data_IF_689389486108
#
_entry.id   IF_689389486108
#
_cell.length_a   1.000
_cell.length_b   1.000
_cell.length_c   1.000
_cell.angle_alpha   90.00
_cell.angle_beta   90.00
_cell.angle_gamma   90.00
#
_symmetry.space_group_name_H-M   'P 1'
#
loop_
_entity.id
_entity.type
_entity.pdbx_description
1 polymer ?
#
# COMPACT_ATOMS: atom_id res chain seq x y z
N UNK A 1 -9.57 -46.25 1.20
CA UNK A 1 -9.14 -44.54 1.15
C UNK A 1 -11.03 -44.41 0.03
N UNK A 2 -11.42 -43.89 0.78
CA UNK A 2 -12.78 -43.81 0.69
C UNK A 2 -13.35 -42.06 0.54
N UNK A 3 -13.04 -41.48 -0.71
CA UNK A 3 -13.77 -39.63 -1.28
C UNK A 3 -14.93 -39.73 -1.10
N UNK A 4 -15.35 -39.52 0.34
CA UNK A 4 -16.34 -38.48 -0.06
C UNK A 4 -16.30 -37.07 0.11
N UNK A 5 -16.47 -36.92 -1.41
CA UNK A 5 -16.71 -35.11 -2.14
C UNK A 5 -17.94 -34.94 -1.64
N UNK A 6 -18.00 -34.38 -0.53
CA UNK A 6 -19.33 -33.25 0.10
C UNK A 6 -19.88 -32.20 -1.22
N UNK A 7 -20.24 -32.17 -1.75
CA UNK A 7 -20.94 -31.23 -2.86
C UNK A 7 -20.89 -30.14 -2.00
N UNK A 8 -20.63 -28.87 -1.40
CA UNK A 8 -20.66 -27.87 -0.74
C UNK A 8 -21.93 -26.83 -1.41
N UNK A 9 -22.44 -26.47 -1.41
CA UNK A 9 -24.13 -25.96 -1.44
C UNK A 9 -22.75 -24.77 -2.54
N UNK A 10 -23.15 -24.52 -3.89
CA UNK A 10 -23.06 -23.01 -4.56
C UNK A 10 -23.38 -22.22 -4.28
N UNK A 11 -23.18 -20.80 -3.43
CA UNK A 11 -23.98 -20.08 -2.69
C UNK A 11 -24.36 -19.19 -4.16
N UNK A 12 -25.55 -18.98 -4.72
CA UNK A 12 -25.37 -18.07 -5.87
C UNK A 12 -25.60 -16.88 -5.54
N UNK A 13 -25.47 -15.51 -5.93
CA UNK A 13 -25.61 -14.28 -6.15
C UNK A 13 -25.60 -13.75 -4.28
N UNK A 14 -24.07 -14.77 -3.73
CA UNK A 14 -23.33 -13.97 -2.57
C UNK A 14 -23.38 -12.36 -2.71
N UNK A 15 -22.84 -11.90 -3.68
CA UNK A 15 -22.60 -10.79 -3.70
C UNK A 15 -23.06 -9.95 -5.64
N UNK A 16 -24.04 -9.24 -5.73
CA UNK A 16 -24.45 -8.72 -6.82
C UNK A 16 -24.58 -7.10 -6.64
N UNK A 17 -24.34 -6.63 -7.23
CA UNK A 17 -25.13 -4.86 -7.86
C UNK A 17 -25.07 -4.51 -9.03
N UNK A 18 -26.18 -3.46 -8.97
CA UNK A 18 -26.22 -2.71 -10.26
C UNK A 18 -25.82 -1.59 -9.79
N UNK A 19 -25.09 -0.69 -10.55
CA UNK A 19 -24.17 0.23 -10.05
C UNK A 19 -24.28 1.28 -11.26
N UNK A 20 -24.50 2.33 -11.24
CA UNK A 20 -24.61 3.41 -12.12
C UNK A 20 -23.34 4.58 -12.41
N UNK A 21 -22.37 4.50 -13.19
CA UNK A 21 -20.19 5.30 -13.27
C UNK A 21 -20.92 6.36 -14.00
N UNK A 22 -21.69 7.72 -13.65
CA UNK A 22 -21.74 8.73 -14.21
C UNK A 22 -20.22 9.28 -14.64
N UNK A 23 -19.61 9.78 -15.95
CA UNK A 23 -18.42 9.80 -16.40
C UNK A 23 -18.93 11.60 -17.17
N UNK A 24 -18.37 12.79 -16.84
CA UNK A 24 -18.34 14.08 -17.56
C UNK A 24 -17.06 14.75 -17.31
N UNK A 25 -16.77 15.07 -18.32
CA UNK A 25 -15.25 15.53 -18.74
C UNK A 25 -15.52 17.10 -19.99
N UNK A 26 -14.87 17.90 -20.04
CA UNK A 26 -14.65 18.97 -20.79
C UNK A 26 -13.32 19.62 -21.01
N UNK A 27 -12.70 20.08 -22.04
CA UNK A 27 -11.95 20.66 -22.72
C UNK A 27 -11.60 21.90 -23.61
N UNK A 28 -11.07 22.90 -22.83
CA UNK A 28 -11.45 24.36 -23.51
C UNK A 28 -10.37 24.87 -23.99
N UNK A 29 -10.28 25.15 -24.87
CA UNK A 29 -8.80 25.90 -25.70
C UNK A 29 -8.68 27.13 -25.48
N UNK A 30 -7.89 27.36 -24.73
CA UNK A 30 -8.06 28.95 -24.21
C UNK A 30 -7.73 30.19 -25.48
N UNK A 31 -9.23 30.50 -25.66
CA UNK A 31 -8.71 31.97 -26.86
C UNK A 31 -7.42 32.53 -26.82
N UNK A 32 -7.04 32.80 -27.87
CA UNK A 32 -5.28 33.69 -28.21
C UNK A 32 -4.61 32.65 -27.07
N UNK A 33 -4.45 32.08 -26.62
CA UNK A 33 -3.41 31.09 -25.96
C UNK A 33 -2.21 30.53 -26.37
N UNK A 34 -2.26 30.63 -27.77
CA UNK A 34 -0.82 30.04 -28.42
C UNK A 34 -1.21 28.02 -28.06
N UNK A 35 -2.40 27.42 -28.10
CA UNK A 35 -2.90 26.26 -28.03
C UNK A 35 -3.07 25.65 -26.36
N UNK A 36 -2.75 26.63 -25.78
CA UNK A 36 -3.29 26.41 -23.81
C UNK A 36 -4.20 25.67 -24.00
N UNK A 37 -4.70 24.83 -23.12
CA UNK A 37 -5.67 23.80 -23.11
C UNK A 37 -6.26 23.16 -21.63
N UNK A 38 -6.85 23.43 -21.28
CA UNK A 38 -7.83 23.28 -19.91
C UNK A 38 -8.70 22.19 -19.88
N UNK A 39 -8.32 20.84 -19.20
CA UNK A 39 -9.00 20.27 -19.08
C UNK A 39 -9.74 19.62 -17.58
N UNK A 40 -11.30 19.70 -17.67
CA UNK A 40 -11.31 19.21 -16.23
C UNK A 40 -12.37 18.13 -16.44
N UNK A 41 -12.34 17.03 -15.72
CA UNK A 41 -13.46 15.88 -15.39
C UNK A 41 -13.57 15.40 -14.30
N UNK A 42 -14.89 14.50 -13.96
CA UNK A 42 -15.43 14.06 -13.12
C UNK A 42 -15.87 12.42 -13.78
N UNK A 43 -15.46 11.74 -12.56
CA UNK A 43 -16.13 10.12 -12.76
C UNK A 43 -16.47 9.72 -11.82
N UNK A 44 -17.29 8.75 -11.30
CA UNK A 44 -17.73 7.80 -10.51
C UNK A 44 -17.29 6.52 -10.94
N UNK A 45 -15.85 5.71 -10.61
CA UNK A 45 -15.40 4.57 -10.65
C UNK A 45 -16.10 3.57 -9.63
N UNK A 46 -16.37 2.54 -9.62
CA UNK A 46 -16.50 0.99 -8.83
C UNK A 46 -15.57 0.17 -8.58
N UNK A 47 -15.06 0.44 -7.52
CA UNK A 47 -13.86 -0.78 -7.51
C UNK A 47 -13.84 -2.27 -7.80
N UNK A 48 -12.91 -2.98 -8.10
CA UNK A 48 -12.92 -4.29 -8.10
C UNK A 48 -13.02 -5.17 -6.86
N UNK A 49 -13.60 -6.40 -7.09
CA UNK A 49 -13.70 -6.88 -5.78
C UNK A 49 -12.71 -8.18 -6.02
N UNK A 50 -11.82 -8.62 -5.07
CA UNK A 50 -11.13 -9.46 -5.13
C UNK A 50 -11.79 -11.04 -4.90
N UNK A 51 -11.48 -11.70 -5.50
CA UNK A 51 -12.42 -13.37 -5.61
C UNK A 51 -12.54 -13.98 -4.09
N UNK A 52 -11.24 -13.72 -3.48
CA UNK A 52 -11.03 -14.02 -1.87
C UNK A 52 -12.23 -13.52 -0.85
N UNK A 53 -12.94 -12.56 -1.23
CA UNK A 53 -14.15 -12.13 -0.36
C UNK A 53 -15.19 -13.47 -0.23
N UNK A 54 -14.57 -13.94 -1.04
CA UNK A 54 -15.91 -15.94 -1.35
C UNK A 54 -16.14 -16.52 -0.31
N UNK A 55 -14.17 -16.25 0.14
CA UNK A 55 -14.09 -16.91 1.39
C UNK A 55 -15.05 -16.50 2.69
N UNK A 56 -15.49 -15.91 3.05
CA UNK A 56 -15.95 -15.20 4.08
C UNK A 56 -17.78 -15.88 4.23
N UNK A 57 -18.04 -16.04 2.57
CA UNK A 57 -19.17 -16.53 2.57
C UNK A 57 -19.84 -18.64 2.61
N UNK A 58 -18.88 -19.03 3.01
CA UNK A 58 -18.35 -20.68 2.56
C UNK A 58 -17.26 -21.21 3.72
N UNK A 59 -17.94 -21.76 4.57
CA UNK A 59 -17.40 -22.60 6.03
C UNK A 59 -16.67 -23.72 5.26
N UNK A 60 -16.41 -24.04 3.64
CA UNK A 60 -15.57 -24.86 3.52
C UNK A 60 -14.40 -23.77 3.00
N UNK A 61 -14.24 -22.56 3.69
CA UNK A 61 -12.61 -21.71 3.24
C UNK A 61 -12.44 -22.45 4.38
N UNK A 62 -10.43 -21.89 3.88
CA UNK A 62 -9.38 -21.98 5.15
C UNK A 62 -9.80 -21.71 6.25
N UNK A 63 -9.60 -22.18 7.27
CA UNK A 63 -10.39 -21.59 8.92
C UNK A 63 -9.53 -22.64 10.04
N UNK A 64 -9.63 -22.24 11.17
CA UNK A 64 -9.06 -22.63 12.55
C UNK A 64 -9.82 -22.44 14.03
N UNK A 65 -8.81 -22.90 14.65
CA UNK A 65 -8.90 -22.21 16.03
C UNK A 65 -7.57 -22.16 16.55
N UNK A 66 -6.98 -20.71 17.26
CA UNK A 66 -6.02 -20.51 18.07
C UNK A 66 -6.51 -21.15 19.58
N UNK A 67 -5.15 -21.65 19.68
CA UNK A 67 -5.30 -22.10 21.39
C UNK A 67 -3.97 -21.33 21.61
N UNK A 68 -3.73 -21.02 23.28
CA UNK A 68 -2.62 -21.15 24.26
C UNK A 68 -1.76 -22.03 24.41
N UNK A 69 -0.30 -21.62 23.97
CA UNK A 69 0.53 -22.96 24.20
C UNK A 69 0.86 -22.30 25.29
N UNK A 70 1.09 -23.50 26.25
CA UNK A 70 1.27 -23.61 27.58
C UNK A 70 2.78 -24.92 27.81
N UNK A 71 4.00 -24.34 27.44
CA UNK A 71 5.24 -25.28 27.64
C UNK A 71 5.27 -25.54 29.41
N UNK A 72 4.80 -26.65 29.63
CA UNK A 72 5.22 -26.68 30.83
C UNK A 72 6.32 -27.70 31.36
N UNK A 73 6.74 -28.43 30.02
CA UNK A 73 8.05 -28.83 30.57
C UNK A 73 9.27 -27.66 29.97
N UNK A 74 9.48 -26.94 29.69
CA UNK A 74 10.65 -25.76 29.03
C UNK A 74 10.83 -26.10 28.04
N UNK A 75 10.53 -27.28 26.94
CA UNK A 75 11.87 -27.51 26.00
C UNK A 75 11.99 -27.06 24.69
N UNK A 76 10.66 -26.01 24.65
CA UNK A 76 10.10 -25.12 23.49
C UNK A 76 9.63 -26.34 21.81
N UNK A 77 9.62 -27.57 22.46
CA UNK A 77 8.39 -28.24 21.56
C UNK A 77 7.08 -28.19 22.27
N UNK A 78 6.26 -28.31 21.08
CA UNK A 78 4.69 -28.10 21.09
C UNK A 78 4.42 -30.17 21.38
N UNK A 79 3.93 -30.19 22.69
CA UNK A 79 3.49 -31.54 22.78
C UNK A 79 2.19 -31.79 23.50
N UNK A 80 1.87 -32.90 23.18
CA UNK A 80 0.27 -33.34 23.60
C UNK A 80 -0.17 -33.74 24.91
N UNK A 81 -0.71 -32.48 25.14
CA UNK A 81 -1.17 -31.91 26.73
C UNK A 81 -0.88 -30.52 27.33
N UNK A 82 0.08 -30.15 26.21
CA UNK A 82 0.45 -28.03 26.48
C UNK A 82 -0.30 -27.26 25.41
N UNK A 83 -1.43 -27.76 24.82
CA UNK A 83 -2.81 -27.09 24.88
C UNK A 83 -3.55 -26.49 25.59
N UNK A 84 -3.57 -24.99 25.71
CA UNK A 84 -4.33 -24.31 26.51
C UNK A 84 -5.73 -24.17 26.05
N UNK A 85 -6.16 -23.11 26.63
CA UNK A 85 -7.43 -22.48 26.32
C UNK A 85 -7.35 -22.03 25.22
N UNK A 86 -8.75 -21.82 24.37
CA UNK A 86 -9.19 -21.58 23.62
C UNK A 86 -8.71 -20.03 23.22
N UNK A 87 -8.16 -19.28 22.40
CA UNK A 87 -8.34 -17.89 22.84
C UNK A 87 -8.96 -17.30 21.17
N UNK A 88 -8.59 -17.81 20.16
CA UNK A 88 -9.90 -17.44 18.68
C UNK A 88 -9.96 -18.56 18.26
N UNK A 89 -10.92 -17.98 17.13
CA UNK A 89 -11.82 -18.62 15.77
C UNK A 89 -11.71 -17.87 14.64
N UNK A 90 -10.94 -18.77 13.71
CA UNK A 90 -11.13 -17.86 12.45
C UNK A 90 -11.70 -18.37 10.84
N UNK A 91 -11.84 -17.96 9.98
CA UNK A 91 -12.03 -18.63 8.69
C UNK A 91 -13.23 -18.68 8.65
N UNK A 92 -13.40 -19.19 7.46
CA UNK A 92 -15.09 -19.20 6.65
C UNK A 92 -15.80 -20.05 7.55
N UNK A 93 -15.76 -20.82 8.12
CA UNK A 93 -17.03 -21.40 9.21
C UNK A 93 -17.18 -20.44 10.33
N UNK A 94 -16.92 -19.34 10.37
CA UNK A 94 -17.13 -18.34 11.46
C UNK A 94 -17.25 -17.15 10.68
N UNK A 95 -17.42 -17.21 9.07
CA UNK A 95 -17.32 -15.82 8.83
C UNK A 95 -18.73 -15.57 8.05
N UNK A 96 -19.32 -14.54 7.49
CA UNK A 96 -20.22 -14.15 6.51
C UNK A 96 -20.25 -13.11 5.95
N UNK A 97 -20.81 -12.82 4.31
CA UNK A 97 -20.91 -11.72 4.10
C UNK A 97 -22.12 -10.94 4.28
N UNK A 98 -22.50 -9.36 4.60
CA UNK A 98 -23.99 -8.76 5.25
C UNK A 98 -24.13 -8.66 3.62
N UNK A 99 -25.58 -9.18 3.82
CA UNK A 99 -26.43 -8.92 2.54
C UNK A 99 -27.08 -7.21 2.21
N UNK A 100 -26.56 -6.08 3.14
CA UNK A 100 -26.53 -4.92 2.85
C UNK A 100 -25.09 -4.54 2.15
N UNK A 101 -23.97 -5.34 2.08
CA UNK A 101 -23.15 -5.30 1.07
C UNK A 101 -23.03 -4.37 0.03
N UNK A 102 -22.90 -2.88 0.07
CA UNK A 102 -22.28 -2.07 -1.09
C UNK A 102 -21.19 -1.97 -2.00
N UNK A 103 -21.31 -2.18 -3.27
CA UNK A 103 -19.95 -1.98 -3.96
C UNK A 103 -19.20 -0.79 -3.79
N UNK A 104 -17.84 -1.20 -3.26
CA UNK A 104 -16.74 0.11 -3.39
C UNK A 104 -16.90 1.25 -3.97
N UNK A 105 -16.84 2.21 -4.08
CA UNK A 105 -16.65 3.12 -5.02
C UNK A 105 -15.56 4.69 -5.31
N UNK A 106 -15.00 4.82 -6.13
CA UNK A 106 -14.03 6.55 -5.48
C UNK A 106 -15.12 7.32 -6.83
N UNK A 107 -15.21 8.88 -6.36
CA UNK A 107 -14.89 9.81 -7.05
C UNK A 107 -13.59 10.25 -7.45
N UNK A 108 -13.43 10.54 -8.42
CA UNK A 108 -12.53 10.97 -8.74
C UNK A 108 -12.50 12.50 -9.81
N UNK A 109 -11.91 13.31 -9.66
CA UNK A 109 -12.08 14.82 -9.84
C UNK A 109 -10.51 15.01 -10.25
N UNK A 110 -10.40 15.59 -11.61
CA UNK A 110 -9.43 15.81 -11.97
C UNK A 110 -9.09 17.05 -12.91
N UNK A 111 -8.57 18.15 -12.67
CA UNK A 111 -8.57 19.59 -13.43
C UNK A 111 -6.81 19.20 -14.27
N UNK A 112 -6.67 19.20 -15.22
CA UNK A 112 -5.21 19.46 -16.33
C UNK A 112 -4.97 20.07 -17.22
N UNK A 113 -4.00 21.86 -17.19
CA UNK A 113 -3.44 22.24 -18.08
C UNK A 113 -2.55 22.11 -18.56
N UNK A 114 -2.65 22.10 -20.08
CA UNK A 114 -1.43 22.27 -20.57
C UNK A 114 -1.11 23.29 -21.91
N UNK A 115 -0.04 23.90 -21.51
CA UNK A 115 0.95 24.64 -22.39
C UNK A 115 1.95 24.27 -23.28
N UNK A 116 1.61 24.08 -24.70
CA UNK A 116 2.58 23.60 -25.61
C UNK A 116 3.36 24.86 -26.10
N UNK A 117 4.54 24.82 -25.54
CA UNK A 117 5.80 26.07 -26.37
C UNK A 117 6.50 25.46 -27.25
N UNK A 118 7.25 25.12 -27.95
CA UNK A 118 7.36 24.42 -29.24
C UNK A 118 6.56 23.19 -29.46
N UNK A 119 6.93 22.71 -31.06
CA UNK A 119 6.48 21.57 -31.19
C UNK A 119 7.04 20.17 -30.69
N UNK A 120 8.17 20.11 -29.77
CA UNK A 120 8.74 19.30 -29.20
C UNK A 120 8.68 19.74 -27.45
N UNK A 121 7.96 20.79 -27.20
CA UNK A 121 8.26 21.45 -25.72
C UNK A 121 6.58 21.70 -25.43
N UNK A 122 6.33 21.15 -23.78
CA UNK A 122 5.20 21.57 -23.47
C UNK A 122 5.67 21.72 -21.99
N UNK A 123 4.66 22.07 -20.67
CA UNK A 123 4.31 22.25 -19.78
C UNK A 123 3.23 21.48 -19.41
N UNK A 124 2.83 21.14 -18.35
CA UNK A 124 1.55 20.16 -18.15
C UNK A 124 1.88 20.62 -16.53
N UNK A 125 0.27 20.60 -16.20
CA UNK A 125 -0.39 20.58 -14.51
C UNK A 125 -1.38 19.90 -14.59
N UNK A 126 -1.41 18.75 -13.18
CA UNK A 126 -2.54 18.23 -13.14
C UNK A 126 -2.96 18.19 -11.31
N UNK A 127 -3.98 18.56 -10.92
CA UNK A 127 -4.59 18.54 -9.77
C UNK A 127 -5.97 17.07 -10.07
N UNK A 128 -5.44 16.38 -9.03
CA UNK A 128 -5.87 14.95 -8.83
C UNK A 128 -6.81 14.87 -7.40
N UNK A 129 -7.91 14.33 -7.67
CA UNK A 129 -8.70 14.07 -5.73
C UNK A 129 -9.44 13.01 -6.00
N UNK A 130 -9.20 11.95 -5.19
CA UNK A 130 -10.54 10.68 -5.44
C UNK A 130 -10.54 10.60 -4.09
N UNK A 131 -12.00 10.68 -4.28
CA UNK A 131 -12.40 10.08 -2.77
C UNK A 131 -12.94 8.58 -2.75
N UNK A 132 -12.22 7.53 -1.97
CA UNK A 132 -12.62 6.29 -1.99
C UNK A 132 -13.86 6.06 -0.52
N UNK A 133 -15.02 5.50 -1.25
CA UNK A 133 -16.16 5.62 -0.24
C UNK A 133 -16.93 4.02 -0.10
N UNK A 134 -17.66 3.51 0.82
CA UNK A 134 -18.16 2.38 1.41
C UNK A 134 -17.06 1.38 1.08
N UNK A 135 -15.97 1.42 1.40
CA UNK A 135 -14.41 0.70 1.64
C UNK A 135 -15.36 -0.21 2.54
N UNK A 136 -14.87 -2.17 2.02
CA UNK A 136 -15.05 -3.25 2.31
C UNK A 136 -14.26 -3.21 3.49
N UNK A 137 -14.79 -3.74 4.82
CA UNK A 137 -14.10 -4.34 6.02
C UNK A 137 -14.51 -5.85 6.73
N UNK A 138 -13.55 -6.13 7.40
CA UNK A 138 -14.13 -7.19 8.48
C UNK A 138 -14.40 -6.57 10.09
N UNK A 139 -16.01 -7.23 10.44
CA UNK A 139 -16.13 -6.77 11.59
C UNK A 139 -15.99 -7.99 12.06
N UNK A 140 -16.00 -8.16 13.95
CA UNK A 140 -16.03 -9.29 14.41
C UNK A 140 -17.44 -9.06 15.32
N UNK A 141 -18.85 -9.27 15.06
CA UNK A 141 -20.33 -9.27 15.37
C UNK A 141 -20.26 -10.23 16.76
N UNK A 142 -19.35 -11.08 16.52
CA UNK A 142 -19.58 -12.07 17.82
C UNK A 142 -18.57 -11.99 19.17
N UNK A 143 -17.97 -10.56 19.04
CA UNK A 143 -16.90 -9.99 20.29
C UNK A 143 -17.83 -8.43 20.60
N UNK A 144 -18.82 -8.02 21.42
CA UNK A 144 -19.26 -6.63 21.73
C UNK A 144 -18.22 -6.06 22.56
N UNK A 145 -18.84 -4.31 22.46
CA UNK A 145 -17.93 -3.52 23.08
C UNK A 145 -17.31 -3.84 24.58
N UNK A 146 -18.49 -4.78 25.47
CA UNK A 146 -18.14 -5.25 26.64
C UNK A 146 -17.75 -6.04 26.80
N UNK A 147 -17.32 -7.26 25.94
CA UNK A 147 -15.95 -8.37 25.68
C UNK A 147 -14.50 -7.95 26.03
N UNK A 148 -14.15 -6.24 25.81
CA UNK A 148 -13.13 -5.53 26.70
C UNK A 148 -13.03 -4.54 27.32
N UNK A 149 -11.92 -4.78 28.07
CA UNK A 149 -11.72 -3.32 29.52
C UNK A 149 -10.46 -2.78 28.44
N UNK A 150 -10.49 -1.34 28.93
CA UNK A 150 -9.40 -0.48 28.71
C UNK A 150 -8.47 -1.05 30.09
N UNK A 151 -6.99 -1.03 29.22
CA UNK A 151 -5.82 -1.30 30.47
C UNK A 151 -5.09 -0.39 30.03
N UNK A 152 -4.15 0.07 30.92
CA UNK A 152 -3.29 1.42 30.55
C UNK A 152 -1.58 0.03 30.26
N UNK A 153 -0.95 0.60 29.38
CA UNK A 153 0.45 0.28 29.31
C UNK A 153 1.53 1.64 28.95
N UNK A 154 2.25 0.87 29.41
CA UNK A 154 3.58 2.05 29.34
C UNK A 154 4.19 1.86 28.16
N UNK A 155 4.31 2.55 27.38
CA UNK A 155 4.97 2.51 26.03
C UNK A 155 6.33 3.39 26.32
N UNK A 156 7.66 2.85 26.36
CA UNK A 156 9.03 3.36 26.54
C UNK A 156 9.64 3.90 25.36
N UNK A 157 8.41 4.56 24.79
CA UNK A 157 9.57 5.65 23.67
C UNK A 157 9.91 4.91 22.42
N UNK A 158 10.65 5.78 21.45
CA UNK A 158 11.23 5.26 20.19
C UNK A 158 12.86 5.11 20.53
N UNK A 159 13.30 4.87 22.12
CA UNK A 159 14.62 4.21 22.49
C UNK A 159 14.28 3.12 23.03
N UNK A 160 13.37 2.76 23.57
CA UNK A 160 12.91 1.33 24.28
C UNK A 160 13.60 1.14 25.29
N UNK A 161 13.68 1.97 25.99
CA UNK A 161 13.82 2.11 27.58
C UNK A 161 12.88 2.73 28.66
N UNK A 162 12.33 2.12 29.02
CA UNK A 162 11.63 2.56 30.39
C UNK A 162 11.81 3.01 31.03
N UNK A 163 11.63 4.61 31.89
CA UNK A 163 11.55 5.34 32.78
C UNK A 163 12.62 6.86 32.35
N UNK A 164 12.11 6.76 30.99
CA UNK A 164 13.08 7.87 29.95
C UNK A 164 11.55 9.19 29.89
N UNK A 165 12.19 10.16 29.53
CA UNK A 165 11.81 11.23 29.10
C UNK A 165 10.46 11.29 28.33
N UNK A 166 10.92 10.43 26.73
CA UNK A 166 9.90 10.02 26.00
C UNK A 166 8.72 8.79 25.90
N UNK A 167 8.97 8.34 27.49
CA UNK A 167 7.85 7.15 27.64
C UNK A 167 6.29 8.11 27.93
N UNK A 168 5.36 7.19 27.16
CA UNK A 168 3.92 7.60 27.36
C UNK A 168 3.00 6.65 27.75
N UNK A 169 1.93 6.96 28.06
CA UNK A 169 0.70 5.75 28.60
C UNK A 169 -0.12 5.77 27.43
N UNK A 170 -0.10 4.33 27.19
CA UNK A 170 -1.07 3.77 25.85
C UNK A 170 -2.44 3.04 26.77
N UNK A 171 -3.85 3.35 26.02
CA UNK A 171 -4.70 2.90 26.59
C UNK A 171 -4.68 1.86 25.30
N UNK A 172 -5.03 0.40 25.93
CA UNK A 172 -4.98 -0.84 25.54
C UNK A 172 -6.18 -1.68 25.99
N UNK A 173 -6.84 -2.52 25.16
CA UNK A 173 -7.85 -3.32 25.54
C UNK A 173 -7.87 -5.15 25.50
N UNK A 174 -8.03 -5.09 26.84
CA UNK A 174 -7.88 -6.90 27.42
C UNK A 174 -9.45 -7.30 27.18
N UNK A 175 -9.03 -8.54 26.46
CA UNK A 175 -10.19 -9.17 26.38
C UNK A 175 -10.56 -9.85 27.45
N UNK A 176 -12.14 -10.16 27.88
CA UNK A 176 -12.70 -10.90 28.66
C UNK A 176 -12.59 -12.32 28.77
N UNK A 177 -12.34 -13.21 29.31
CA UNK A 177 -11.43 -15.05 29.17
C UNK A 177 -13.24 -15.85 28.94
N UNK A 178 -14.00 -14.85 28.86
CA UNK A 178 -15.20 -15.64 29.28
C UNK A 178 -15.75 -15.17 27.19
N UNK A 179 -15.19 -14.66 26.96
CA UNK A 179 -15.85 -14.22 25.03
C UNK A 179 -14.90 -15.27 24.23
N UNK A 180 -13.45 -15.80 24.36
CA UNK A 180 -12.78 -16.75 24.06
C UNK A 180 -12.97 -17.08 22.85
N UNK A 181 -13.25 -17.09 21.63
CA UNK A 181 -13.58 -18.36 20.95
C UNK A 181 -15.10 -18.10 20.14
N UNK A 182 -15.80 -16.77 20.57
CA UNK A 182 -16.73 -15.88 20.25
C UNK A 182 -16.80 -15.55 19.14
N UNK A 183 -15.64 -15.62 17.99
CA UNK A 183 -15.53 -14.73 17.17
C UNK A 183 -16.49 -14.62 16.24
N UNK A 184 -17.35 -13.65 15.41
CA UNK A 184 -18.08 -14.65 14.51
C UNK A 184 -17.57 -13.01 13.29
N UNK A 185 -16.75 -13.44 12.25
CA UNK A 185 -16.49 -12.37 11.50
C UNK A 185 -18.00 -11.99 10.24
N UNK A 186 -17.96 -10.78 10.35
CA UNK A 186 -18.72 -10.28 8.78
C UNK A 186 -18.29 -9.46 8.17
N UNK A 187 -18.07 -9.87 6.33
CA UNK A 187 -17.48 -8.91 5.63
C UNK A 187 -18.37 -7.84 5.24
N UNK A 188 -18.16 -6.73 5.54
CA UNK A 188 -19.35 -5.24 5.24
C UNK A 188 -18.64 -4.15 4.92
N UNK A 189 -19.26 -3.12 5.14
CA UNK A 189 -19.19 -1.82 4.91
C UNK A 189 -19.24 -0.97 6.38
N UNK A 190 -18.11 -0.74 6.77
CA UNK A 190 -17.59 -0.03 8.38
C UNK A 190 -18.42 1.09 7.79
N UNK A 191 -19.72 2.18 8.63
CA UNK A 191 -19.42 2.91 8.37
C UNK A 191 -18.20 4.26 8.60
N UNK A 192 -18.38 5.84 7.89
CA UNK A 192 -16.86 6.33 8.16
C UNK A 192 -15.67 5.55 7.69
N UNK A 193 -15.71 4.90 7.01
CA UNK A 193 -14.22 4.12 6.06
C UNK A 193 -14.29 4.89 4.65
N UNK A 194 -13.04 5.79 5.07
CA UNK A 194 -12.91 6.32 3.60
C UNK A 194 -11.21 6.53 3.41
N UNK A 195 -11.52 6.87 1.99
CA UNK A 195 -9.79 7.06 1.91
C UNK A 195 -9.71 8.16 0.86
N UNK A 196 -8.97 9.16 1.36
CA UNK A 196 -8.80 10.84 0.16
C UNK A 196 -7.05 9.76 -0.45
N UNK A 197 -7.17 10.68 -1.68
CA UNK A 197 -6.25 10.06 -2.37
C UNK A 197 -5.83 11.73 -3.31
N UNK A 198 -5.09 12.56 -2.51
CA UNK A 198 -5.35 14.00 -3.75
C UNK A 198 -3.78 14.50 -4.04
N UNK A 199 -3.96 15.65 -4.74
CA UNK A 199 -2.08 16.28 -5.39
C UNK A 199 -2.19 16.66 -6.20
N UNK A 200 -0.90 16.99 -6.21
CA UNK A 200 -0.62 17.77 -7.87
C UNK A 200 0.27 17.39 -8.80
N UNK A 201 0.34 17.06 -9.78
CA UNK A 201 1.58 16.86 -10.82
C UNK A 201 1.71 17.37 -11.54
N UNK A 202 3.08 18.10 -11.88
CA UNK A 202 3.54 18.80 -12.77
C UNK A 202 4.43 17.97 -14.04
N UNK A 203 4.58 18.32 -14.92
CA UNK A 203 5.51 17.90 -16.18
C UNK A 203 5.93 18.71 -16.86
N UNK A 204 7.12 18.47 -17.42
CA UNK A 204 7.97 19.37 -18.57
C UNK A 204 8.29 18.33 -19.64
N UNK A 205 8.11 19.10 -20.62
CA UNK A 205 9.19 18.53 -21.38
C UNK A 205 9.66 19.35 -22.84
N UNK A 206 11.09 19.24 -22.95
CA UNK A 206 12.01 19.86 -23.67
C UNK A 206 12.72 19.29 -24.54
N UNK A 207 12.43 19.49 -26.19
CA UNK A 207 13.05 18.87 -27.20
C UNK A 207 14.21 20.52 -27.82
N UNK A 208 15.71 19.88 -27.76
CA UNK A 208 16.44 20.68 -28.29
C UNK A 208 17.43 19.86 -28.82
N UNK A 209 17.59 20.46 -30.72
CA UNK A 209 18.72 19.56 -31.23
C UNK A 209 18.16 18.13 -31.03
N UNK A 210 19.32 17.53 -31.01
CA UNK A 210 19.28 15.92 -30.93
C UNK A 210 19.17 15.72 -29.05
N UNK A 211 18.78 16.22 -28.19
CA UNK A 211 18.25 15.85 -26.56
C UNK A 211 16.71 16.37 -26.47
N UNK A 212 16.28 15.47 -26.04
CA UNK A 212 14.79 15.27 -25.45
C UNK A 212 14.94 15.17 -23.62
N UNK A 213 14.28 16.18 -22.98
CA UNK A 213 14.30 15.88 -21.66
C UNK A 213 13.21 16.02 -21.51
N UNK A 214 12.55 15.11 -20.75
CA UNK A 214 11.32 14.99 -19.78
C UNK A 214 11.35 14.97 -18.01
N UNK A 215 10.83 16.20 -17.41
CA UNK A 215 10.91 16.08 -15.96
C UNK A 215 9.36 15.83 -15.59
N UNK A 216 9.02 15.03 -14.41
CA UNK A 216 7.91 15.23 -13.52
C UNK A 216 8.12 15.04 -12.42
N UNK A 217 7.27 15.72 -11.26
CA UNK A 217 7.35 15.93 -10.39
C UNK A 217 5.33 15.80 -9.39
N UNK A 218 5.34 15.02 -8.99
CA UNK A 218 3.78 14.58 -8.24
C UNK A 218 3.91 15.06 -6.46
N UNK A 219 3.41 15.92 -5.72
CA UNK A 219 3.16 15.79 -4.72
C UNK A 219 1.77 15.55 -4.04
N UNK A 220 1.69 14.51 -3.27
CA UNK A 220 0.49 13.65 -2.68
C UNK A 220 0.19 13.28 -1.59
N UNK A 221 -0.61 13.30 -0.73
CA UNK A 221 -1.62 12.34 0.19
C UNK A 221 -2.75 11.44 0.07
N UNK A 222 -2.20 10.12 0.25
CA UNK A 222 -3.22 9.24 0.62
C UNK A 222 -3.48 8.81 2.34
N UNK A 223 -4.66 9.10 2.41
CA UNK A 223 -4.57 9.39 3.74
C UNK A 223 -6.44 8.58 4.26
N UNK A 224 -6.33 7.74 5.04
CA UNK A 224 -7.65 6.97 5.51
C UNK A 224 -7.41 5.81 6.93
N UNK A 225 -8.30 5.17 6.81
CA UNK A 225 -8.15 4.13 7.65
C UNK A 225 -7.48 3.06 7.36
N UNK A 226 -6.72 2.41 8.13
CA UNK A 226 -6.11 1.06 7.01
C UNK A 226 -5.75 -0.04 8.35
N UNK A 227 -5.73 -0.86 7.97
CA UNK A 227 -5.32 -2.16 9.13
C UNK A 227 -3.77 -1.40 9.57
N UNK A 228 -3.47 -2.36 10.87
CA UNK A 228 -2.17 -2.05 11.15
C UNK A 228 -1.17 -2.79 10.62
N UNK A 229 0.38 -2.93 11.11
CA UNK A 229 1.10 -3.38 9.46
C UNK A 229 2.01 -1.79 9.10
N UNK A 230 2.74 -2.45 8.40
CA UNK A 230 4.06 -2.05 7.55
C UNK A 230 4.54 -2.86 6.28
N UNK A 231 3.55 -3.32 5.56
CA UNK A 231 3.52 -3.91 4.17
C UNK A 231 2.20 -3.67 3.18
N UNK A 232 2.38 -3.88 1.83
CA UNK A 232 1.38 -3.28 0.90
C UNK A 232 0.24 -4.63 0.76
N UNK A 233 0.45 -5.52 2.14
CA UNK A 233 -0.73 -6.49 1.81
C UNK A 233 -0.80 -6.35 3.08
N UNK A 234 -0.75 -5.54 4.41
CA UNK A 234 -0.82 -5.38 5.27
C UNK A 234 -2.11 -3.95 5.87
N UNK A 235 -1.08 -2.57 5.38
CA UNK A 235 -1.65 -1.39 5.76
C UNK A 235 -1.96 -0.95 4.79
N UNK A 236 -2.53 -1.10 3.43
CA UNK A 236 -3.37 -0.40 2.29
C UNK A 236 -4.54 -0.32 2.29
N UNK A 237 -4.98 0.20 1.37
CA UNK A 237 -6.57 0.95 1.03
C UNK A 237 -6.82 -0.74 0.76
N UNK A 238 -8.42 -0.98 0.80
CA UNK A 238 -8.72 -2.69 0.28
C UNK A 238 -8.12 -3.31 0.92
N UNK A 239 -7.08 -3.47 1.32
CA UNK A 239 -6.78 -4.48 2.02
C UNK A 239 -7.99 -5.27 3.49
N UNK A 240 -8.46 -6.85 3.06
CA UNK A 240 -8.97 -6.86 4.32
C UNK A 240 -7.97 -7.21 5.16
N UNK A 241 -8.34 -6.82 6.46
CA UNK A 241 -7.55 -7.83 7.47
C UNK A 241 -8.05 -6.91 8.97
N UNK A 242 -7.17 -6.89 9.44
CA UNK A 242 -7.23 -6.53 11.37
C UNK A 242 -8.23 -5.24 11.83
N UNK A 243 -8.50 -4.41 10.46
CA UNK A 243 -9.14 -2.61 10.86
C UNK A 243 -10.25 -3.03 11.03
N UNK A 244 -10.55 -2.73 12.36
CA UNK A 244 -11.65 -2.54 13.30
C UNK A 244 -12.19 -3.98 13.78
N UNK A 245 -11.03 -5.53 13.62
CA UNK A 245 -11.72 -6.81 14.54
C UNK A 245 -11.85 -6.43 15.86
N UNK A 246 -10.82 -5.64 16.26
CA UNK A 246 -11.07 -5.45 17.71
C UNK A 246 -10.64 -4.02 17.86
N UNK A 247 -11.01 -3.61 19.73
CA UNK A 247 -10.89 -2.35 19.55
C UNK A 247 -8.92 -1.70 19.53
N UNK A 248 -8.04 -2.62 19.62
CA UNK A 248 -6.74 -2.42 19.35
C UNK A 248 -6.41 -2.46 18.24
N UNK A 249 -7.22 -3.30 17.41
CA UNK A 249 -6.59 -2.68 15.87
C UNK A 249 -7.37 -1.39 15.14
N UNK A 250 -8.04 -0.95 15.96
CA UNK A 250 -8.80 0.32 15.91
C UNK A 250 -7.83 1.94 16.31
N UNK A 251 -6.63 1.50 16.99
CA UNK A 251 -5.79 2.36 17.39
C UNK A 251 -5.09 3.17 16.22
N UNK A 252 -4.82 4.53 16.47
CA UNK A 252 -4.26 5.60 15.53
C UNK A 252 -4.60 4.68 13.90
N UNK A 253 -5.60 4.36 13.70
CA UNK A 253 -5.68 3.45 12.17
C UNK A 253 -5.58 4.59 11.35
N UNK A 254 -6.64 5.90 11.35
CA UNK A 254 -6.44 6.90 10.59
C UNK A 254 -5.18 7.36 10.47
N UNK A 255 -4.34 7.29 9.11
CA UNK A 255 -2.94 7.54 8.85
C UNK A 255 -3.33 7.74 7.26
N UNK A 256 -1.87 8.04 7.02
CA UNK A 256 -0.85 7.87 5.65
C UNK A 256 -1.14 6.08 5.29
N UNK A 257 -1.18 6.03 4.04
CA UNK A 257 -1.13 4.26 3.42
C UNK A 257 0.00 4.03 3.04
N UNK A 258 0.34 2.78 2.74
CA UNK A 258 1.28 2.42 2.85
C UNK A 258 1.75 2.96 1.51
N UNK A 259 1.71 2.69 0.19
CA UNK A 259 2.47 3.35 -0.81
C UNK A 259 2.11 4.54 -0.54
N UNK A 260 1.77 5.48 0.40
CA UNK A 260 1.93 7.27 -0.29
C UNK A 260 3.11 7.58 -0.06
N UNK A 261 3.95 7.86 -1.11
CA UNK A 261 5.07 8.80 -1.73
C UNK A 261 4.95 9.98 -1.19
N UNK A 262 4.06 11.03 -0.38
CA UNK A 262 4.39 12.40 -0.73
C UNK A 262 5.21 13.31 -1.72
N UNK A 263 6.10 12.80 -1.98
CA UNK A 263 7.13 13.50 -3.41
C UNK A 263 7.75 12.37 -4.56
N UNK A 264 6.99 12.47 -5.30
CA UNK A 264 7.89 11.69 -6.21
C UNK A 264 8.32 12.64 -7.54
N UNK A 265 9.90 12.37 -7.59
CA UNK A 265 10.41 12.93 -8.69
C UNK A 265 10.99 12.42 -10.29
N UNK A 266 10.97 12.63 -10.97
CA UNK A 266 11.43 11.88 -12.31
C UNK A 266 12.22 12.54 -13.32
N UNK A 267 13.46 12.54 -13.81
CA UNK A 267 13.64 13.22 -14.96
C UNK A 267 14.36 12.37 -15.79
N UNK A 268 14.07 12.03 -17.23
CA UNK A 268 14.05 11.03 -18.30
C UNK A 268 15.08 11.96 -19.03
N UNK A 269 16.18 12.28 -19.80
CA UNK A 269 16.88 12.44 -20.74
C UNK A 269 17.40 11.73 -22.21
N UNK A 270 17.16 12.00 -23.32
CA UNK A 270 17.75 10.77 -24.54
C UNK A 270 18.54 12.01 -25.09
N UNK A 271 19.18 11.40 -25.28
CA UNK A 271 20.49 12.04 -26.63
C UNK A 271 21.21 11.11 -27.81
N UNK A 272 20.52 11.40 -29.06
CA UNK A 272 20.90 10.80 -30.02
C UNK A 272 22.24 11.58 -30.55
N UNK A 273 23.12 10.59 -30.59
CA UNK A 273 24.55 10.77 -31.02
C UNK A 273 24.40 11.29 -32.98
N UNK A 274 25.41 11.73 -33.02
CA UNK A 274 24.89 12.55 -34.74
C UNK A 274 25.26 11.27 -35.47
N UNK A 275 25.15 11.19 -36.72
CA UNK A 275 25.12 10.26 -37.54
C UNK A 275 26.34 9.52 -37.55
N UNK A 276 27.32 10.33 -37.62
CA UNK A 276 29.22 9.57 -37.54
C UNK A 276 29.31 8.96 -36.99
N UNK A 277 28.29 8.58 -35.75
CA UNK A 277 28.60 7.77 -34.54
C UNK A 277 27.69 6.49 -34.76
N UNK A 278 26.70 6.37 -35.60
CA UNK A 278 26.06 5.21 -35.89
C UNK A 278 24.78 5.16 -35.40
N UNK A 279 24.30 6.50 -35.24
CA UNK A 279 23.04 6.57 -34.96
C UNK A 279 22.86 6.34 -33.50
N UNK A 280 23.76 5.94 -32.44
CA UNK A 280 24.15 5.77 -30.99
C UNK A 280 23.20 6.91 -30.20
N UNK A 281 22.41 6.11 -29.28
CA UNK A 281 21.95 6.78 -28.46
C UNK A 281 21.98 6.60 -26.71
N UNK A 282 21.79 7.68 -26.26
CA UNK A 282 21.99 7.38 -24.80
C UNK A 282 20.59 8.25 -23.92
N UNK A 283 20.33 7.29 -23.25
CA UNK A 283 19.56 7.43 -21.75
C UNK A 283 20.09 7.46 -20.55
N UNK A 284 18.92 8.59 -20.26
CA UNK A 284 19.57 8.65 -18.44
C UNK A 284 17.87 8.65 -17.73
N UNK A 285 18.32 8.12 -16.77
CA UNK A 285 16.72 8.54 -15.94
C UNK A 285 17.00 8.15 -14.48
N UNK A 286 16.39 9.21 -14.02
CA UNK A 286 16.94 9.49 -12.33
C UNK A 286 15.32 9.75 -11.99
N UNK A 287 15.49 8.75 -11.28
CA UNK A 287 13.63 8.95 -10.05
C UNK A 287 14.12 9.05 -8.45
N UNK A 288 13.56 10.13 -7.94
CA UNK A 288 13.20 10.18 -6.49
C UNK A 288 11.80 9.45 -6.11
N UNK A 289 11.66 8.74 -4.94
CA UNK A 289 10.57 8.57 -4.42
C UNK A 289 11.18 8.84 -2.75
N UNK A 290 9.95 9.67 -2.01
CA UNK A 290 10.21 10.10 -0.61
C UNK A 290 10.06 8.14 -0.01
N UNK A 291 10.58 8.32 1.19
CA UNK A 291 10.43 7.16 2.27
C UNK A 291 8.60 6.37 2.14
N UNK A 292 8.68 5.63 2.35
CA UNK A 292 7.57 4.81 2.51
C UNK A 292 6.94 4.93 4.12
N UNK A 293 5.46 5.59 4.46
CA UNK A 293 5.23 6.20 6.15
C UNK A 293 4.54 4.28 6.80
N UNK A 294 5.66 4.56 7.96
CA UNK A 294 4.58 3.69 8.88
C UNK A 294 4.70 4.20 10.04
N UNK A 295 4.45 3.15 10.92
CA UNK A 295 3.88 3.46 12.38
C UNK A 295 4.99 2.55 13.43
N UNK A 296 5.22 3.19 14.58
CA UNK A 296 6.27 2.31 15.69
C UNK A 296 4.95 1.56 15.84
N UNK A 297 5.45 0.63 16.29
CA UNK A 297 4.52 -0.96 16.69
C UNK A 297 5.17 -0.99 18.41
N UNK A 298 4.12 -1.12 18.98
CA UNK A 298 4.70 -1.76 20.68
C UNK A 298 3.95 -3.30 21.13
N UNK A 299 5.01 -4.54 20.91
CA UNK A 299 4.84 -5.31 21.53
C UNK A 299 3.87 -5.19 23.16
N UNK A 300 2.44 -5.54 23.00
CA UNK A 300 1.79 -5.93 24.22
C UNK A 300 1.32 -7.44 24.87
N UNK A 301 2.28 -7.34 25.62
CA UNK A 301 2.36 -9.15 27.01
C UNK A 301 1.18 -8.78 28.34
N UNK A 302 0.91 -9.79 28.53
CA UNK A 302 0.55 -10.62 29.74
C UNK A 302 -0.83 -10.02 29.80
N UNK A 303 -1.82 -9.85 28.81
CA UNK A 303 -2.97 -9.46 28.59
C UNK A 303 -3.77 -10.77 28.61
N UNK A 304 -4.75 -11.49 28.99
CA UNK A 304 -5.71 -12.42 28.64
C UNK A 304 -5.90 -13.14 27.26
N UNK A 305 -5.57 -12.24 26.43
CA UNK A 305 -5.70 -12.77 25.07
C UNK A 305 -3.87 -13.31 23.96
N UNK A 306 -3.23 -12.84 25.19
CA UNK A 306 -2.00 -13.31 24.93
C UNK A 306 -1.24 -12.04 23.66
N UNK A 307 0.25 -12.04 23.16
CA UNK A 307 0.80 -11.01 23.14
C UNK A 307 0.09 -10.54 21.50
N UNK A 308 0.40 -9.26 21.33
CA UNK A 308 0.16 -8.26 20.33
C UNK A 308 0.64 -7.11 19.78
N UNK A 309 0.70 -7.04 18.51
CA UNK A 309 1.16 -5.51 18.19
C UNK A 309 0.35 -4.21 18.16
N UNK A 310 0.48 -3.28 18.77
CA UNK A 310 -0.38 -1.86 18.02
C UNK A 310 0.30 -0.57 18.32
N UNK A 311 0.40 0.03 17.11
CA UNK A 311 0.44 1.43 16.90
C UNK A 311 0.53 2.38 17.89
N UNK A 312 2.26 3.10 18.25
CA UNK A 312 2.42 3.70 19.04
C UNK A 312 2.25 5.59 18.67
N UNK A 313 2.89 5.42 17.31
CA UNK A 313 2.31 6.72 16.52
C UNK A 313 1.45 6.66 15.59
N UNK A 314 1.56 7.62 14.94
CA UNK A 314 0.69 7.53 13.62
C UNK A 314 1.37 7.03 12.25
N UNK A 315 1.37 6.96 10.92
CA UNK A 315 1.74 6.89 10.05
C UNK A 315 2.37 7.91 9.02
N UNK A 316 3.34 7.73 8.99
CA UNK A 316 4.12 9.52 7.90
C UNK A 316 3.98 10.17 8.66
N UNK A 317 4.92 11.25 8.07
CA UNK A 317 4.83 13.12 8.12
C UNK A 317 4.41 13.23 7.69
N UNK A 318 3.50 14.80 7.97
CA UNK A 318 4.20 15.59 9.05
C UNK A 318 2.89 14.94 10.43
N UNK A 319 2.52 14.28 10.04
CA UNK A 319 1.59 14.03 11.30
C UNK A 319 1.85 13.27 12.78
N UNK A 320 3.51 13.78 12.85
CA UNK A 320 4.13 12.66 13.59
C UNK A 320 4.27 11.04 13.50
N UNK A 321 4.24 10.68 12.85
CA UNK A 321 4.51 9.00 12.40
C UNK A 321 5.83 9.36 11.39
N UNK A 322 6.41 7.97 11.05
CA UNK A 322 7.67 7.63 10.44
C UNK A 322 7.68 7.69 9.09
N UNK A 323 8.69 7.76 8.05
CA UNK A 323 8.70 7.33 7.29
C UNK A 323 10.14 6.49 6.80
N UNK A 324 10.23 5.74 6.10
CA UNK A 324 11.79 4.78 5.73
C UNK A 324 12.32 6.01 5.04
N UNK A 325 13.57 4.96 4.58
CA UNK A 325 14.70 6.04 3.57
C UNK A 325 13.97 6.29 2.84
N UNK A 326 14.13 7.65 2.11
CA UNK A 326 13.64 7.97 0.39
C UNK A 326 15.01 6.92 -0.54
N UNK A 327 14.34 6.79 -2.27
CA UNK A 327 14.79 5.75 -2.66
C UNK A 327 15.79 7.08 -3.91
N UNK A 328 16.59 6.89 -4.34
CA UNK A 328 17.21 7.83 -5.12
C UNK A 328 18.07 7.29 -6.08
N UNK A 329 17.49 6.37 -7.56
CA UNK A 329 17.70 5.46 -8.43
C UNK A 329 18.17 6.68 -9.84
N UNK A 330 19.39 6.06 -9.94
CA UNK A 330 20.05 6.98 -11.18
C UNK A 330 19.97 5.54 -12.47
N UNK A 331 19.58 5.39 -13.74
CA UNK A 331 19.78 4.52 -14.96
C UNK A 331 20.11 4.85 -15.69
N UNK A 332 21.15 4.45 -17.16
CA UNK A 332 21.60 4.57 -17.87
C UNK A 332 21.15 3.28 -19.09
N UNK A 333 20.98 4.07 -20.35
CA UNK A 333 20.63 3.09 -21.21
C UNK A 333 21.44 3.58 -22.88
N UNK A 334 22.52 2.90 -23.04
CA UNK A 334 23.12 2.33 -24.02
C UNK A 334 22.60 1.76 -25.83
N UNK A 335 21.88 2.43 -26.88
CA UNK A 335 21.03 1.86 -27.54
C UNK A 335 22.03 2.32 -28.90
N UNK A 336 21.70 1.29 -30.09
CA UNK A 336 22.67 1.42 -31.18
C UNK A 336 21.33 0.34 -32.22
N UNK A 337 21.06 1.13 -33.02
CA UNK A 337 19.92 0.04 -34.58
C UNK A 337 20.69 0.09 -35.41
N UNK A 338 21.03 -1.10 -35.94
CA UNK A 338 21.42 -1.78 -37.41
C UNK A 338 20.59 -2.31 -38.34
N UNK A 339 20.20 -1.22 -39.32
CA UNK A 339 19.21 -1.27 -40.87
C UNK A 339 20.21 -2.20 -41.60
N UNK A 340 19.25 -3.38 -41.63
CA UNK A 340 20.05 -4.65 -42.81
C UNK A 340 18.43 -4.15 -43.82
N UNK A 341 19.07 -4.58 -44.96
CA UNK A 341 18.40 -4.76 -46.18
C UNK A 341 16.67 -4.91 -46.16
N UNK A 342 16.40 -5.56 -45.50
CA UNK A 342 14.71 -6.52 -45.17
C UNK A 342 14.64 -6.30 -43.63
N UNK A 343 15.49 -6.32 -42.50
CA UNK A 343 15.66 -6.57 -41.22
C UNK A 343 16.27 -5.12 -40.48
N UNK A 344 15.85 -5.25 -38.95
CA UNK A 344 16.09 -5.03 -37.87
C UNK A 344 17.14 -5.39 -36.86
N UNK A 345 18.39 -4.95 -36.41
CA UNK A 345 18.55 -5.65 -35.30
C UNK A 345 19.36 -4.14 -34.40
N UNK A 346 19.06 -4.51 -33.31
CA UNK A 346 19.09 -2.90 -32.19
C UNK A 346 19.93 -3.93 -30.77
N UNK A 347 20.82 -3.53 -30.34
CA UNK A 347 22.05 -3.71 -29.41
C UNK A 347 21.41 -2.77 -28.52
N UNK A 348 21.05 -3.31 -26.37
CA UNK A 348 21.07 -2.02 -25.99
C UNK A 348 21.77 -3.07 -24.57
N UNK A 349 22.47 -1.99 -23.81
CA UNK A 349 22.81 -2.19 -22.60
C UNK A 349 22.34 -1.12 -21.86
N UNK A 350 21.76 -1.63 -20.80
CA UNK A 350 21.45 -1.04 -19.60
C UNK A 350 21.82 -1.17 -18.20
N UNK A 351 22.70 0.03 -17.77
CA UNK A 351 23.28 -0.38 -16.51
C UNK A 351 21.87 0.54 -15.38
N UNK A 352 21.52 -0.23 -14.33
CA UNK A 352 21.01 0.48 -13.80
C UNK A 352 21.11 0.04 -12.31
N UNK A 353 20.71 1.29 -11.45
CA UNK A 353 21.19 1.90 -9.95
C UNK A 353 22.65 2.11 -10.43
N UNK A 354 22.85 3.12 -10.94
CA UNK A 354 24.35 3.45 -11.22
C UNK A 354 25.23 4.06 -10.42
N UNK A 355 24.44 4.85 -9.24
CA UNK A 355 25.10 4.80 -7.78
C UNK A 355 25.39 4.06 -6.58
N UNK A 356 25.27 2.45 -7.18
CA UNK A 356 25.37 1.67 -6.31
C UNK A 356 24.38 1.80 -5.19
N UNK A 357 23.50 2.79 -4.55
CA UNK A 357 23.06 2.65 -3.68
C UNK A 357 22.04 1.61 -2.98
N UNK A 358 22.20 2.08 -1.53
CA UNK A 358 21.61 0.47 -0.77
C UNK A 358 20.61 1.29 0.12
N UNK A 359 19.65 2.17 -0.37
CA UNK A 359 18.53 2.66 0.37
C UNK A 359 17.35 1.80 1.17
N UNK A 360 17.77 2.14 2.57
CA UNK A 360 16.31 1.38 3.26
C UNK A 360 14.97 1.60 3.36
N UNK A 361 14.28 0.74 1.98
CA UNK A 361 12.88 0.98 1.56
C UNK A 361 11.92 0.38 2.39
N UNK A 362 12.30 -0.23 3.25
CA UNK A 362 11.63 -0.40 4.30
C UNK A 362 12.33 -0.89 6.30
N UNK A 363 11.94 -0.33 6.83
CA UNK A 363 12.67 -0.15 8.44
C UNK A 363 11.96 -1.15 9.45
N UNK A 364 13.04 -1.37 10.67
CA UNK A 364 12.37 -2.16 11.73
C UNK A 364 11.42 -0.89 12.21
N UNK A 365 10.10 -1.12 12.51
CA UNK A 365 9.04 -0.76 13.00
C UNK A 365 8.77 -0.92 14.55
N UNK A 366 8.67 -2.29 15.32
CA UNK A 366 8.98 -2.50 16.18
C UNK A 366 9.59 -1.84 17.84
N UNK A 367 9.03 -1.41 18.45
CA UNK A 367 9.42 -0.43 19.59
C UNK A 367 10.79 -1.44 19.95
N UNK A 368 12.31 -0.88 20.44
CA UNK A 368 12.81 -1.58 21.69
C UNK A 368 14.14 -0.59 21.18
N UNK A 369 15.48 -0.94 21.45
CA UNK A 369 17.05 -0.38 21.60
C UNK A 369 17.64 0.11 20.59
N UNK A 370 16.89 -1.10 19.10
CA UNK A 370 17.17 -0.34 17.72
C UNK A 370 16.32 0.28 16.99
N UNK A 371 15.10 0.63 17.40
CA UNK A 371 13.92 0.94 16.62
C UNK A 371 14.63 2.61 16.51
N UNK A 372 15.54 3.24 16.65
CA UNK A 372 16.32 4.63 16.90
C UNK A 372 17.37 4.50 15.42
N UNK A 373 18.06 3.03 15.47
CA UNK A 373 18.90 3.19 14.37
C UNK A 373 18.53 3.04 13.45
N UNK A 374 16.63 2.60 12.90
CA UNK A 374 15.97 2.44 11.79
C UNK A 374 16.62 1.62 10.77
N UNK A 375 17.15 0.29 11.46
CA UNK A 375 17.72 -1.07 10.43
C UNK A 375 16.49 -1.39 9.49
N UNK A 376 17.47 -1.36 8.45
CA UNK A 376 16.95 -1.73 6.96
C UNK A 376 16.00 -3.55 7.41
N UNK A 377 14.82 -3.59 6.94
CA UNK A 377 14.41 -4.90 6.37
C UNK A 377 14.75 -5.08 5.11
N UNK A 378 13.72 -4.19 4.37
CA UNK A 378 14.38 -3.94 3.13
C UNK A 378 15.07 -2.99 2.57
N UNK A 379 15.95 -3.86 1.65
CA UNK A 379 16.60 -2.50 0.97
C UNK A 379 16.83 -2.57 -0.57
N UNK A 380 17.07 -1.50 -1.47
CA UNK A 380 16.69 -1.69 -2.45
C UNK A 380 17.83 -2.21 -3.40
N UNK A 381 17.36 -2.60 -4.92
CA UNK A 381 18.55 -3.86 -5.50
C UNK A 381 20.04 -3.20 -5.95
N UNK A 382 21.04 -4.22 -5.98
CA UNK A 382 22.39 -2.85 -6.04
C UNK A 382 22.31 -2.81 -7.38
N UNK A 383 23.72 -2.21 -8.01
CA UNK A 383 23.91 -2.43 -9.29
C UNK A 383 23.74 -3.19 -10.24
N UNK A 384 23.35 -3.42 -11.19
CA UNK A 384 23.31 -4.80 -12.16
C UNK A 384 23.51 -3.88 -13.44
N UNK A 385 23.69 -4.94 -14.74
CA UNK A 385 24.23 -4.79 -15.84
C UNK A 385 23.10 -5.54 -16.88
N UNK A 386 22.00 -5.37 -17.29
CA UNK A 386 21.61 -5.69 -18.42
C UNK A 386 22.09 -5.78 -20.34
N UNK A 387 22.26 -6.55 -20.82
CA UNK A 387 22.52 -6.91 -22.11
C UNK A 387 21.16 -7.20 -22.80
N UNK A 388 20.80 -6.60 -23.75
CA UNK A 388 19.40 -7.15 -24.78
C UNK A 388 20.36 -7.20 -26.31
N UNK A 389 19.48 -8.28 -26.90
CA UNK A 389 19.26 -7.65 -28.54
C UNK A 389 18.16 -7.88 -29.08
N UNK A 390 17.75 -7.36 -29.96
CA UNK A 390 16.17 -7.33 -30.45
C UNK A 390 16.24 -7.40 -32.01
N UNK A 391 16.17 -8.07 -32.89
CA UNK A 391 15.77 -8.58 -34.32
C UNK A 391 14.40 -8.44 -34.59
N UNK A 392 14.11 -7.67 -35.71
CA UNK A 392 12.84 -7.12 -36.63
C UNK A 392 12.85 -7.82 -38.27
N UNK A 393 11.75 -8.28 -38.22
CA UNK A 393 11.92 -8.94 -39.77
C UNK A 393 10.51 -7.90 -40.45
#
# INVERSE_FOLDING_TARGET
>A
MLFDVSRGAVLRDVIAWNSVSPRVGVALRVPHGHGFLVRGSYARLYSPVAGRYLDYATANSLGGNVYQWIDRNGDGWFEPGEKGAMLLRFGGAYSSISRSLKRPYADQFDVDAELPLTSKSFLRLNLFRRDEKDRIVVENQGLGRNAFTPVAVVDPGPDGIPGTFDDQHLTVYEQDAATFGQDAYVLTNAPGVRTLNAGISAQARVGWRDVLVHAAFTAEKAWGPTNPGNAVFENDPDVIGALFIDPNSSVRTLARSFVDRAYVGKIEAVYRFPAAWGGLQLAAIANYLDGLPFARQLLVTGLAQGPFLTSTTVRGSPEGGNRAQYVLNWNLRLRRDFRLHSNEVAFATDILNVMNASQSVQQVDVTGTTFNARLPVAIQPGRFVRVGVTYSF
#
